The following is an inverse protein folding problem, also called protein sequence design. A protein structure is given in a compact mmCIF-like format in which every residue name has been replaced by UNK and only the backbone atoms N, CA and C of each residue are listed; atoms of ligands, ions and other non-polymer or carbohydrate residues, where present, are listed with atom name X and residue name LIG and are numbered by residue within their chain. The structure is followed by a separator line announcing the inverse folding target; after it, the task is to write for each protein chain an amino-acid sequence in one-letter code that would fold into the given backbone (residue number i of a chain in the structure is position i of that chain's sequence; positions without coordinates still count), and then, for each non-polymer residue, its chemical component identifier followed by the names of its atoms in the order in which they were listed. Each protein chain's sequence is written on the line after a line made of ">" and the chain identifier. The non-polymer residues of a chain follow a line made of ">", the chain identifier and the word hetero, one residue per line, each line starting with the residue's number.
data_IF_236637981871
#
_entry.id   IF_236637981871
#
_cell.length_a   1.000
_cell.length_b   1.000
_cell.length_c   1.000
_cell.angle_alpha   90.00
_cell.angle_beta   90.00
_cell.angle_gamma   90.00
#
_symmetry.space_group_name_H-M   'P 1'
#
loop_
_entity.id
_entity.type
_entity.pdbx_description
1 polymer ?
#
# COMPACT_ATOMS: atom_id res chain seq x y z
N UNK A 1 -0.69 16.81 -20.17
CA UNK A 1 -1.71 17.05 -19.52
C UNK A 1 -2.88 16.20 -18.68
N UNK A 2 -2.33 14.81 -18.44
CA UNK A 2 -2.84 13.41 -17.93
C UNK A 2 -2.01 13.35 -16.49
N UNK A 3 -0.93 14.06 -16.33
CA UNK A 3 -0.37 13.84 -15.02
C UNK A 3 -0.44 14.92 -13.92
N UNK A 4 -1.13 15.82 -14.38
CA UNK A 4 -1.58 17.09 -13.15
C UNK A 4 -2.93 16.59 -12.80
N UNK A 5 -3.63 15.99 -13.69
CA UNK A 5 -5.26 15.47 -12.91
C UNK A 5 -5.03 14.20 -12.08
N UNK A 6 -3.84 13.30 -12.46
CA UNK A 6 -3.24 12.52 -11.51
C UNK A 6 -2.67 12.57 -10.49
N UNK A 7 -2.16 13.37 -10.12
CA UNK A 7 -1.57 13.95 -8.82
C UNK A 7 -2.50 14.77 -8.04
N UNK A 8 -3.52 15.97 -8.66
CA UNK A 8 -4.82 16.02 -8.01
C UNK A 8 -5.74 14.99 -7.60
N UNK A 9 -5.95 14.43 -8.04
CA UNK A 9 -6.12 12.80 -7.53
C UNK A 9 -6.37 12.25 -6.75
N UNK A 10 -4.65 11.82 -6.37
CA UNK A 10 -4.35 11.04 -5.26
C UNK A 10 -3.90 12.42 -4.24
N UNK A 11 -3.70 13.62 -4.33
CA UNK A 11 -4.16 14.30 -3.18
C UNK A 11 -5.22 14.53 -2.64
N UNK A 12 -6.40 14.09 -3.76
CA UNK A 12 -7.98 14.34 -2.83
C UNK A 12 -7.51 12.90 -2.20
N UNK A 13 -7.54 12.28 -2.44
CA UNK A 13 -7.79 10.52 -2.05
C UNK A 13 -6.30 10.58 -0.50
N UNK A 14 -5.47 10.78 -0.66
CA UNK A 14 -4.59 11.38 0.71
C UNK A 14 -5.61 12.12 1.52
N UNK A 15 -6.02 13.15 1.32
CA UNK A 15 -6.94 13.99 2.08
C UNK A 15 -7.92 13.64 2.73
N UNK A 16 -8.95 12.76 1.85
CA UNK A 16 -9.85 11.78 2.39
C UNK A 16 -9.84 11.04 3.29
N UNK A 17 -8.69 10.18 2.86
CA UNK A 17 -7.88 8.71 4.06
C UNK A 17 -8.15 9.67 4.91
N UNK A 18 -6.87 10.62 4.91
CA UNK A 18 -6.29 11.14 6.23
C UNK A 18 -7.53 11.70 7.10
N UNK A 19 -9.14 12.14 6.58
CA UNK A 19 -9.88 12.71 7.40
C UNK A 19 -10.72 11.38 7.67
N UNK A 20 -10.69 10.03 7.26
CA UNK A 20 -11.35 8.65 7.81
C UNK A 20 -10.57 8.74 8.65
N UNK A 21 -9.48 8.13 8.89
CA UNK A 21 -8.34 8.18 10.09
C UNK A 21 -8.93 9.05 10.89
N UNK A 22 -8.62 10.14 11.07
CA UNK A 22 -8.85 11.34 12.47
C UNK A 22 -10.48 11.20 12.67
N UNK A 23 -11.33 10.99 11.76
CA UNK A 23 -12.45 10.71 12.50
C UNK A 23 -13.11 9.40 13.14
N UNK A 24 -11.98 8.81 13.03
CA UNK A 24 -11.94 7.06 13.54
C UNK A 24 -13.41 6.25 12.42
N UNK A 25 -13.48 7.05 11.39
CA UNK A 25 -14.22 6.24 10.30
C UNK A 25 -14.22 5.43 9.32
N UNK A 26 -12.73 4.82 10.01
CA UNK A 26 -11.60 3.66 8.84
C UNK A 26 -11.75 2.93 10.02
N UNK A 27 -12.39 2.04 9.91
CA UNK A 27 -12.32 0.89 10.11
C UNK A 27 -11.31 -0.60 9.42
N UNK A 28 -10.51 -0.80 9.58
CA UNK A 28 -9.27 -1.64 9.01
C UNK A 28 -10.18 -2.88 9.04
N UNK A 29 -10.34 -4.20 8.14
CA UNK A 29 -11.00 -5.15 8.32
C UNK A 29 -9.70 -6.29 8.19
N UNK A 30 -9.16 -6.37 9.40
CA UNK A 30 -8.31 -7.60 9.91
C UNK A 30 -8.46 -8.72 9.83
N UNK A 31 -7.76 -9.21 8.89
CA UNK A 31 -8.26 -10.80 8.40
C UNK A 31 -6.49 -11.07 8.81
N UNK A 32 -6.39 -12.44 8.73
CA UNK A 32 -4.90 -13.07 8.72
C UNK A 32 -4.60 -13.21 6.90
N UNK A 33 -3.63 -12.35 6.80
CA UNK A 33 -2.89 -12.63 5.29
C UNK A 33 -1.49 -13.02 5.66
N UNK A 34 -1.07 -13.77 4.58
CA UNK A 34 0.20 -13.89 4.21
C UNK A 34 0.79 -12.79 3.39
N UNK A 35 1.83 -12.63 4.25
CA UNK A 35 2.70 -11.04 3.92
C UNK A 35 3.56 -11.10 2.49
N UNK A 36 3.59 -12.17 2.08
CA UNK A 36 4.56 -11.99 0.78
C UNK A 36 3.61 -11.65 -0.53
N UNK A 37 2.43 -12.26 -0.43
CA UNK A 37 1.34 -11.84 -1.15
C UNK A 37 0.92 -10.10 -0.92
N UNK A 38 1.22 -9.61 -0.26
CA UNK A 38 0.75 -7.92 -0.04
C UNK A 38 1.97 -7.40 -0.31
N UNK A 39 2.62 -7.78 -0.02
CA UNK A 39 4.83 -7.06 -0.50
C UNK A 39 4.32 -7.66 -2.18
N UNK A 40 3.90 -8.46 -2.64
CA UNK A 40 3.47 -8.92 -3.94
C UNK A 40 3.30 -7.79 -4.85
N UNK A 41 1.54 -7.51 -4.16
CA UNK A 41 0.82 -6.49 -4.66
C UNK A 41 1.42 -5.46 -5.20
N UNK A 42 1.92 -5.00 -3.54
CA UNK A 42 2.56 -3.31 -3.71
C UNK A 42 3.85 -3.07 -4.45
N UNK A 43 4.78 -4.09 -4.86
CA UNK A 43 5.64 -3.87 -5.32
C UNK A 43 5.18 -4.03 -7.28
N UNK A 44 4.35 -5.10 -7.19
CA UNK A 44 3.77 -5.24 -8.57
C UNK A 44 2.80 -3.34 -8.92
N UNK A 45 1.94 -2.98 -8.40
CA UNK A 45 1.50 -1.89 -8.38
C UNK A 45 2.93 -0.47 -8.55
N UNK A 46 3.83 -0.55 -7.89
CA UNK A 46 5.30 0.24 -7.43
C UNK A 46 5.57 -0.04 -9.04
N UNK A 47 5.87 -0.69 -9.69
CA UNK A 47 6.78 -1.69 -10.26
C UNK A 47 7.36 -0.35 -11.75
N UNK A 48 6.24 0.54 -12.25
CA UNK A 48 6.31 1.76 -13.02
C UNK A 48 7.08 2.74 -12.79
N UNK A 49 6.61 2.88 -10.89
CA UNK A 49 7.82 4.18 -10.82
C UNK A 49 9.23 3.69 -9.92
N UNK A 50 9.12 2.31 -9.98
CA UNK A 50 10.40 1.85 -8.99
C UNK A 50 11.13 1.24 -10.48
N UNK A 51 10.79 1.51 -11.54
CA UNK A 51 11.44 0.72 -12.96
C UNK A 51 13.10 1.25 -12.93
N UNK A 52 13.70 2.24 -12.14
CA UNK A 52 15.08 2.55 -12.62
C UNK A 52 15.40 2.33 -10.81
N UNK A 53 15.01 1.64 -10.03
CA UNK A 53 15.70 1.12 -9.01
C UNK A 53 15.40 -0.43 -8.63
N UNK A 54 16.60 -1.04 -8.21
CA UNK A 54 16.82 -2.61 -7.76
C UNK A 54 15.94 -2.43 -6.40
N UNK A 55 15.18 -3.43 -6.57
CA UNK A 55 14.32 -3.78 -5.29
C UNK A 55 14.40 -4.92 -4.33
N UNK A 56 15.23 -5.20 -3.32
CA UNK A 56 15.50 -6.52 -2.87
C UNK A 56 14.55 -6.23 -1.73
N UNK A 57 13.98 -7.74 -2.27
CA UNK A 57 12.81 -8.60 -0.59
C UNK A 57 13.61 -9.92 0.24
N UNK A 58 13.77 -9.47 1.02
CA UNK A 58 14.19 -10.91 2.00
C UNK A 58 13.54 -10.91 3.04
N UNK A 59 12.28 -11.94 2.64
CA UNK A 59 11.58 -12.74 3.02
C UNK A 59 11.59 -13.97 3.68
N UNK A 60 11.57 -14.36 5.04
CA UNK A 60 11.72 -15.84 5.44
C UNK A 60 10.33 -16.66 4.51
N UNK A 61 10.97 -17.90 4.67
CA UNK A 61 9.28 -18.53 3.74
C UNK A 61 8.53 -19.14 4.65
N UNK A 62 9.12 -19.07 5.90
CA UNK A 62 8.29 -19.55 6.99
C UNK A 62 7.38 -18.31 7.68
N UNK A 63 7.59 -17.52 7.63
CA UNK A 63 6.68 -15.86 7.80
C UNK A 63 5.02 -16.47 8.22
N UNK A 64 5.43 -16.30 9.83
CA UNK A 64 3.54 -16.57 9.79
C UNK A 64 2.89 -15.70 9.31
N UNK A 65 1.27 -15.95 8.86
CA UNK A 65 0.19 -15.43 8.56
C UNK A 65 0.00 -13.89 9.40
N UNK A 66 0.28 -12.97 9.30
CA UNK A 66 0.18 -11.78 10.36
C UNK A 66 -1.70 -11.06 10.12
N UNK A 67 -1.84 -10.83 11.34
CA UNK A 67 -3.31 -9.84 11.23
C UNK A 67 -3.36 -9.10 11.19
N UNK A 68 -3.46 -7.78 9.95
CA UNK A 68 -3.88 -6.66 8.93
C UNK A 68 -4.77 -6.88 8.37
N UNK A 69 -4.93 -5.26 7.70
CA UNK A 69 -6.01 -5.16 6.52
C UNK A 69 -4.90 -5.37 5.25
N UNK A 70 -5.31 -6.17 4.72
CA UNK A 70 -3.76 -5.84 3.05
C UNK A 70 -4.21 -4.84 2.27
N UNK A 71 -5.19 -4.28 2.56
CA UNK A 71 -5.89 -3.07 1.57
C UNK A 71 -4.96 -1.51 1.82
N UNK A 72 -4.93 -1.32 3.17
CA UNK A 72 -4.26 -0.60 3.83
C UNK A 72 -2.53 -0.62 4.06
N UNK A 73 -2.49 -1.85 4.50
CA UNK A 73 -1.23 -2.60 4.49
C UNK A 73 -0.23 -2.20 2.62
N UNK A 74 -0.99 -2.25 1.78
CA UNK A 74 -0.36 -2.33 0.76
C UNK A 74 -0.10 -1.33 0.04
N UNK A 75 -1.17 -0.08 1.02
CA UNK A 75 -1.07 1.36 0.34
C UNK A 75 0.06 1.90 1.13
N UNK A 76 0.12 1.52 2.06
CA UNK A 76 1.01 1.98 3.67
C UNK A 76 2.85 1.59 2.63
N UNK A 77 3.02 0.43 2.33
CA UNK A 77 4.29 -0.09 1.54
C UNK A 77 4.32 0.51 0.06
N UNK A 78 3.15 0.81 -0.60
CA UNK A 78 3.58 1.62 -2.16
C UNK A 78 3.52 2.64 -0.89
N UNK A 79 2.99 3.97 -0.05
CA UNK A 79 3.80 5.22 -0.20
C UNK A 79 5.05 5.24 0.39
N UNK A 80 5.76 3.98 0.70
CA UNK A 80 7.64 4.03 0.98
C UNK A 80 7.83 3.34 -0.03
N UNK A 81 7.67 2.84 -1.19
CA UNK A 81 8.35 2.22 -1.70
C UNK A 81 8.48 3.87 -3.24
#
# INVERSE_FOLDING_TARGET
>A
VVSESERLNRFIANLLDMTRIESGAMEPNYALHYVGDVVGSALNRAQTITAEHKIETDMPADLPMLRLDPVLFEQALFNLL
#
